data_IF_108799948091
#
_entry.id   IF_108799948091
#
_cell.length_a   1.000
_cell.length_b   1.000
_cell.length_c   1.000
_cell.angle_alpha   90.00
_cell.angle_beta   90.00
_cell.angle_gamma   90.00
#
_symmetry.space_group_name_H-M   'P 1'
#
loop_
_entity.id
_entity.type
_entity.pdbx_description
1 polymer ?
#
# COMPACT_ATOMS: atom_id res chain seq x y z
N UNK A 1 29.37 8.67 14.93
CA UNK A 1 29.00 7.97 15.49
C UNK A 1 28.01 7.81 15.09
N UNK A 2 27.49 6.77 14.25
CA UNK A 2 26.78 5.80 13.38
C UNK A 2 25.18 5.76 14.49
N UNK A 3 24.42 6.92 13.55
CA UNK A 3 22.45 6.94 14.36
C UNK A 3 22.20 5.31 14.41
N UNK A 4 21.18 4.74 15.11
CA UNK A 4 20.20 4.19 15.02
C UNK A 4 19.21 4.09 14.25
N UNK A 5 18.73 4.97 14.09
CA UNK A 5 17.96 5.14 13.15
C UNK A 5 16.22 4.69 14.03
N UNK A 6 15.80 3.33 13.17
CA UNK A 6 14.64 3.29 13.67
C UNK A 6 15.02 1.78 13.89
N UNK A 7 16.13 1.26 13.92
CA UNK A 7 16.82 -0.04 14.53
C UNK A 7 15.78 -0.44 15.90
N UNK A 8 15.39 -1.87 15.79
CA UNK A 8 14.41 -2.07 16.66
C UNK A 8 13.49 -1.66 17.39
N UNK A 9 12.82 -0.26 16.52
CA UNK A 9 11.59 0.75 16.48
C UNK A 9 10.56 -0.11 16.08
N UNK A 10 10.74 -0.26 14.72
CA UNK A 10 9.72 -1.22 14.15
C UNK A 10 9.63 -2.32 13.63
N UNK A 11 8.19 -2.91 13.43
CA UNK A 11 8.08 -4.35 12.89
C UNK A 11 7.45 -4.41 11.74
N UNK A 12 7.85 -5.39 10.54
CA UNK A 12 6.88 -5.20 9.76
C UNK A 12 5.70 -6.71 10.14
N UNK A 13 4.61 -6.68 9.99
CA UNK A 13 3.20 -7.15 10.96
C UNK A 13 2.79 -8.05 9.50
N UNK A 14 2.87 -7.57 8.40
CA UNK A 14 2.04 -8.45 7.54
C UNK A 14 2.87 -7.93 6.04
N UNK A 15 2.68 -9.04 5.07
CA UNK A 15 2.69 -8.36 3.62
C UNK A 15 1.81 -9.50 2.84
N UNK A 16 1.90 -8.57 1.54
CA UNK A 16 0.47 -8.93 0.64
C UNK A 16 1.31 -9.10 -0.79
N UNK A 17 0.78 -10.33 -1.49
CA UNK A 17 1.25 -9.85 -3.01
C UNK A 17 0.26 -10.68 -3.91
N UNK A 18 0.22 -10.04 -5.07
CA UNK A 18 -1.09 -10.68 -5.84
C UNK A 18 -0.08 -11.54 -7.01
N UNK A 19 -0.38 -12.59 -7.36
CA UNK A 19 0.41 -13.29 -8.37
C UNK A 19 0.91 -12.31 -9.49
N UNK A 20 2.08 -12.85 -9.72
CA UNK A 20 3.52 -11.94 -10.64
C UNK A 20 2.92 -12.40 -12.18
N UNK A 21 1.96 -11.64 -12.85
CA UNK A 21 1.36 -12.10 -14.07
C UNK A 21 1.21 -11.38 -15.01
N UNK A 22 0.52 -11.19 -16.04
CA UNK A 22 -0.27 -10.27 -16.72
C UNK A 22 -2.04 -10.40 -16.62
N UNK A 23 -2.89 -9.60 -15.67
CA UNK A 23 -4.16 -9.52 -14.81
C UNK A 23 -5.15 -9.40 -15.86
N UNK A 24 -5.27 -9.56 -17.63
CA UNK A 24 -6.24 -9.26 -18.47
C UNK A 24 -7.45 -8.85 -17.62
N UNK A 25 -7.78 -9.96 -16.46
CA UNK A 25 -9.60 -9.66 -16.42
C UNK A 25 -9.72 -8.87 -14.80
N UNK A 26 -8.29 -8.15 -14.80
CA UNK A 26 -8.40 -7.01 -13.10
C UNK A 26 -7.98 -5.29 -13.45
N UNK A 27 -8.97 -4.62 -13.17
CA UNK A 27 -7.83 -3.24 -12.94
C UNK A 27 -6.87 -2.98 -11.92
N UNK A 28 -6.21 -1.82 -12.21
CA UNK A 28 -5.55 -1.13 -10.77
C UNK A 28 -6.08 -1.22 -10.14
N UNK A 29 -6.95 -1.01 -9.79
CA UNK A 29 -7.97 -0.98 -8.61
C UNK A 29 -7.87 -2.19 -8.08
N UNK A 30 -8.68 -3.34 -8.48
CA UNK A 30 -8.85 -4.74 -8.21
C UNK A 30 -7.26 -5.09 -7.19
N UNK A 31 -6.10 -4.75 -8.32
CA UNK A 31 -5.02 -5.23 -7.54
C UNK A 31 -4.77 -4.87 -6.23
N UNK A 32 -4.52 -2.94 -6.18
CA UNK A 32 -4.42 -2.36 -5.09
C UNK A 32 -5.23 -3.31 -3.97
N UNK A 33 -7.09 -3.33 -4.31
CA UNK A 33 -7.21 -4.17 -3.12
C UNK A 33 -7.55 -5.69 -2.69
N UNK A 34 -6.88 -6.29 -3.72
CA UNK A 34 -6.92 -7.95 -3.89
C UNK A 34 -5.88 -7.82 -2.63
N UNK A 35 -4.32 -6.93 -3.22
CA UNK A 35 -3.30 -7.12 -1.95
C UNK A 35 -3.38 -6.43 -0.55
N UNK A 36 -3.99 -5.24 -0.26
CA UNK A 36 -4.37 -4.57 0.82
C UNK A 36 -5.42 -5.35 1.76
N UNK A 37 -6.40 -6.30 0.95
CA UNK A 37 -7.38 -6.85 1.81
C UNK A 37 -6.30 -8.16 2.45
N UNK A 38 -5.52 -8.47 1.96
CA UNK A 38 -4.51 -9.91 1.86
C UNK A 38 -3.93 -9.75 3.09
N UNK A 39 -3.03 -8.67 2.78
CA UNK A 39 -2.46 -8.32 3.85
C UNK A 39 -2.72 -7.61 5.18
N UNK A 40 -4.13 -7.21 5.28
CA UNK A 40 -4.58 -6.72 6.77
C UNK A 40 -5.42 -7.93 7.33
N UNK A 41 -5.85 -9.05 6.51
CA UNK A 41 -6.89 -9.86 6.69
C UNK A 41 -5.83 -10.86 7.68
N UNK A 42 -4.48 -11.71 6.85
CA UNK A 42 -3.28 -12.17 7.65
C UNK A 42 -3.48 -11.47 9.09
N UNK A 43 -3.58 -10.28 9.43
CA UNK A 43 -3.22 -10.29 10.91
C UNK A 43 -4.41 -9.50 11.31
N UNK A 44 -5.51 -9.68 11.01
CA UNK A 44 -6.87 -9.45 12.08
C UNK A 44 -7.08 -7.67 11.57
N UNK A 45 -6.18 -7.15 10.88
CA UNK A 45 -6.35 -5.47 11.37
C UNK A 45 -7.63 -4.91 9.96
N UNK A 46 -7.91 -3.48 10.16
CA UNK A 46 -8.98 -3.26 9.15
C UNK A 46 -8.23 -1.88 8.51
N UNK A 47 -8.60 -1.31 7.73
CA UNK A 47 -7.66 -0.28 6.93
C UNK A 47 -8.31 0.91 8.06
N UNK A 48 -8.83 1.12 9.07
CA UNK A 48 -9.56 2.21 10.15
C UNK A 48 -8.18 2.18 11.10
N UNK A 49 -7.45 0.96 11.30
CA UNK A 49 -6.61 0.74 12.09
C UNK A 49 -4.92 1.30 11.64
N UNK A 50 -5.28 1.86 10.55
CA UNK A 50 -3.76 2.32 9.97
C UNK A 50 -4.02 3.73 9.72
N UNK A 51 -2.76 4.25 10.30
CA UNK A 51 -2.88 5.80 10.32
C UNK A 51 -2.59 6.70 9.09
N UNK A 52 -1.43 6.05 8.17
CA UNK A 52 -1.25 6.59 7.41
C UNK A 52 -0.65 5.55 6.16
N UNK A 53 -0.53 5.81 5.32
CA UNK A 53 -0.70 5.22 3.51
C UNK A 53 0.46 5.74 2.57
N UNK A 54 1.71 5.00 2.05
CA UNK A 54 1.93 5.54 0.81
C UNK A 54 1.97 4.35 -0.21
N UNK A 55 1.90 4.69 -2.19
CA UNK A 55 1.88 3.97 -2.63
C UNK A 55 2.83 4.49 -3.59
N UNK A 56 3.73 3.35 -3.69
CA UNK A 56 4.39 3.71 -5.37
C UNK A 56 3.90 3.34 -6.27
N UNK A 57 4.15 4.12 -7.50
CA UNK A 57 3.23 3.50 -8.75
C UNK A 57 4.12 4.37 -9.76
N UNK A 58 3.95 3.75 -11.19
CA UNK A 58 4.89 4.32 -12.21
C UNK A 58 3.72 4.58 -13.38
N UNK A 59 3.28 5.81 -13.88
CA UNK A 59 1.96 5.94 -14.69
C UNK A 59 0.74 5.66 -14.23
N UNK A 60 0.15 5.55 -13.22
CA UNK A 60 -0.85 4.76 -12.65
C UNK A 60 -1.56 5.88 -11.70
N UNK A 61 -1.33 7.15 -12.15
CA UNK A 61 -2.09 8.20 -11.07
C UNK A 61 -1.26 9.30 -10.72
N UNK A 62 -1.61 10.02 -10.44
CA UNK A 62 -0.48 11.11 -10.14
C UNK A 62 -0.66 12.08 -9.12
N UNK A 63 -1.34 11.55 -7.78
CA UNK A 63 -1.55 11.56 -6.35
C UNK A 63 -2.01 10.79 -5.89
N UNK A 64 -2.05 10.74 -4.32
CA UNK A 64 -2.51 9.44 -3.52
C UNK A 64 -4.11 9.44 -3.74
N UNK A 65 -4.79 9.74 -4.45
CA UNK A 65 -5.87 9.39 -4.89
C UNK A 65 -5.69 8.01 -5.78
N UNK A 66 -4.88 7.62 -6.03
CA UNK A 66 -4.69 6.14 -6.55
C UNK A 66 -4.70 5.19 -5.50
N UNK A 67 -4.76 5.64 -4.72
CA UNK A 67 -4.67 4.49 -3.25
C UNK A 67 -6.04 4.89 -2.50
N UNK A 68 -6.64 5.74 -2.78
CA UNK A 68 -7.22 6.47 -1.32
C UNK A 68 -8.93 6.16 -2.03
N UNK A 69 -9.19 6.05 -3.34
CA UNK A 69 -10.27 6.13 -4.05
C UNK A 69 -10.68 4.82 -3.89
N UNK A 70 -9.69 3.67 -4.80
CA UNK A 70 -9.96 1.95 -4.89
C UNK A 70 -10.59 1.77 -2.97
N UNK A 71 -9.37 2.09 -1.98
CA UNK A 71 -9.95 1.51 -0.62
C UNK A 71 -10.23 2.22 0.02
N UNK A 72 -11.42 3.47 -0.23
CA UNK A 72 -12.26 4.34 -0.09
C UNK A 72 -11.85 4.60 1.94
N UNK A 73 -10.42 5.40 1.47
CA UNK A 73 -10.05 5.87 2.35
C UNK A 73 -10.86 7.36 2.66
N UNK A 74 -11.16 7.54 4.43
CA UNK A 74 -11.17 8.99 4.64
C UNK A 74 -10.63 9.57 6.02
N UNK A 75 -9.78 10.91 5.86
CA UNK A 75 -9.17 11.53 7.36
C UNK A 75 -7.86 10.47 6.61
N UNK A 76 -7.40 9.76 5.96
CA UNK A 76 -6.22 9.37 6.38
C UNK A 76 -4.84 9.81 5.37
N UNK A 77 -3.89 10.31 6.00
CA UNK A 77 -2.63 10.75 5.05
C UNK A 77 -1.99 9.37 3.71
N UNK A 78 -2.42 9.91 2.66
CA UNK A 78 -1.72 9.15 1.45
C UNK A 78 -0.82 9.61 0.83
N UNK A 79 0.42 9.27 0.73
CA UNK A 79 1.69 10.13 0.04
C UNK A 79 2.06 8.76 -1.46
N UNK A 80 2.09 10.04 -2.22
CA UNK A 80 2.32 8.79 -3.47
C UNK A 80 3.84 8.82 -4.00
N UNK A 81 4.41 8.34 -4.33
CA UNK A 81 5.92 8.33 -4.58
C UNK A 81 6.02 7.31 -6.14
N UNK A 82 7.10 8.09 -7.12
CA UNK A 82 6.98 7.40 -7.96
C UNK A 82 8.52 7.48 -8.53
N UNK A 83 9.27 6.25 -8.78
CA UNK A 83 10.87 6.33 -9.13
C UNK A 83 10.80 4.97 -10.23
N UNK A 84 9.95 4.71 -10.87
CA UNK A 84 9.70 3.72 -11.60
C UNK A 84 9.86 2.07 -10.84
N UNK A 85 10.89 2.15 -10.63
CA UNK A 85 10.99 0.54 -9.80
C UNK A 85 11.43 0.82 -8.59
N UNK A 86 10.57 1.66 -8.30
CA UNK A 86 10.88 2.16 -6.41
C UNK A 86 9.43 1.75 -6.25
#
# INVERSE_FOLDING_TARGET
MASRGIKDKVAIVSIGCTPFREHWDKSKDDLVIDATTQTLESVNLSKEDIDAYWVGTAQSGMSGLTLSIPMKLEGKPVTRVENYCA
#
